data_IF_303542872080
#
_entry.id   IF_303542872080
#
_cell.length_a   1.000
_cell.length_b   1.000
_cell.length_c   1.000
_cell.angle_alpha   90.00
_cell.angle_beta   90.00
_cell.angle_gamma   90.00
#
_symmetry.space_group_name_H-M   'P 1'
#
loop_
_entity.id
_entity.type
_entity.pdbx_description
1 polymer ?
#
# COMPACT_ATOMS: atom_id res chain seq x y z
N UNK A 1 15.06 36.56 8.45
CA UNK A 1 15.32 35.36 8.03
C UNK A 1 14.63 34.49 7.66
N UNK A 2 13.35 34.10 6.72
CA UNK A 2 12.70 33.13 7.31
C UNK A 2 13.25 31.86 7.21
N UNK A 3 13.06 30.97 7.57
CA UNK A 3 13.86 29.82 7.96
C UNK A 3 13.28 28.99 6.42
N UNK A 4 14.15 28.60 5.29
CA UNK A 4 13.77 27.83 4.50
C UNK A 4 12.77 26.77 4.49
N UNK A 5 13.35 25.88 5.84
CA UNK A 5 12.68 24.93 6.21
C UNK A 5 11.48 24.58 6.36
N UNK A 6 10.82 26.01 6.48
CA UNK A 6 9.14 26.17 6.99
C UNK A 6 8.47 25.67 5.66
N UNK A 7 8.84 26.26 4.66
CA UNK A 7 8.60 26.73 3.15
C UNK A 7 8.54 25.14 2.85
N UNK A 8 9.39 24.46 3.12
CA UNK A 8 9.16 22.65 2.74
C UNK A 8 7.99 21.68 3.69
N UNK A 9 8.00 22.23 4.62
CA UNK A 9 6.87 21.51 5.03
C UNK A 9 5.43 21.97 4.44
N UNK A 10 5.23 23.42 4.49
CA UNK A 10 4.21 23.59 4.00
C UNK A 10 3.33 23.46 2.91
N UNK A 11 4.70 22.96 1.81
CA UNK A 11 4.32 22.64 0.34
C UNK A 11 3.98 21.24 0.75
N UNK A 12 4.76 20.84 1.07
CA UNK A 12 4.46 19.03 1.56
C UNK A 12 2.66 19.14 1.93
N UNK A 13 2.76 19.84 3.36
CA UNK A 13 1.20 19.54 3.57
C UNK A 13 -0.15 19.75 2.65
N UNK A 14 0.65 21.57 2.07
CA UNK A 14 -0.89 21.75 0.69
C UNK A 14 -0.54 20.78 -0.72
N UNK A 15 0.43 19.68 -0.89
CA UNK A 15 0.46 19.00 -1.58
C UNK A 15 -0.37 17.94 -1.23
N UNK A 16 -0.04 17.45 -0.06
CA UNK A 16 -0.75 16.21 0.29
C UNK A 16 -2.38 16.60 0.71
N UNK A 17 -2.67 18.17 0.61
CA UNK A 17 -3.90 18.15 0.83
C UNK A 17 -4.79 18.31 -0.44
N UNK A 18 -4.03 19.11 -1.55
CA UNK A 18 -4.28 18.48 -2.69
C UNK A 18 -4.31 17.61 -3.63
N UNK A 19 -3.74 16.54 -3.24
CA UNK A 19 -4.08 15.34 -3.74
C UNK A 19 -5.38 14.85 -3.06
N UNK A 20 -5.35 15.16 -1.63
CA UNK A 20 -6.62 14.67 -1.26
C UNK A 20 -7.76 14.85 -2.09
N UNK A 21 -7.74 16.14 -1.90
CA UNK A 21 -9.18 17.21 -2.65
C UNK A 21 -9.28 17.03 -4.28
N UNK A 22 -8.16 16.57 -5.32
CA UNK A 22 -8.16 15.79 -6.32
C UNK A 22 -8.98 14.42 -6.51
N UNK A 23 -8.66 13.88 -5.52
CA UNK A 23 -9.03 12.59 -5.18
C UNK A 23 -10.23 12.20 -5.33
N UNK A 24 -11.13 13.47 -4.41
CA UNK A 24 -12.40 13.61 -3.95
C UNK A 24 -13.11 14.06 -5.32
N UNK A 25 -12.73 14.96 -5.80
CA UNK A 25 -12.94 16.15 -7.50
C UNK A 25 -13.41 14.84 -8.35
N UNK A 26 -12.06 14.47 -8.91
CA UNK A 26 -12.27 13.10 -9.48
C UNK A 26 -13.34 12.02 -9.70
N UNK A 27 -13.37 11.73 -8.32
CA UNK A 27 -14.81 10.89 -7.94
C UNK A 27 -16.39 11.78 -8.24
N UNK A 28 -15.92 12.80 -7.95
CA UNK A 28 -17.43 13.63 -8.05
C UNK A 28 -18.08 13.60 -9.76
N UNK A 29 -16.75 13.21 -10.34
CA UNK A 29 -17.47 13.79 -12.07
C UNK A 29 -17.52 12.12 -12.53
N UNK A 30 -17.62 11.17 -11.91
CA UNK A 30 -18.27 9.64 -12.69
C UNK A 30 -19.44 9.61 -11.65
N UNK A 31 -20.57 10.17 -11.67
CA UNK A 31 -21.93 9.70 -10.89
C UNK A 31 -21.45 8.35 -9.67
N UNK A 32 -21.80 8.78 -8.71
CA UNK A 32 -22.23 7.86 -7.77
C UNK A 32 -20.36 8.20 -6.55
N UNK A 33 -19.81 8.69 -5.62
CA UNK A 33 -19.30 8.15 -4.82
C UNK A 33 -18.88 6.63 -4.43
N UNK A 34 -18.04 6.23 -4.78
CA UNK A 34 -17.71 5.08 -4.61
C UNK A 34 -18.03 4.75 -3.26
N UNK A 35 -18.84 3.75 -2.69
CA UNK A 35 -18.88 3.57 -1.08
C UNK A 35 -17.72 3.18 -0.45
N UNK A 36 -18.14 3.05 0.79
CA UNK A 36 -16.64 2.92 1.69
C UNK A 36 -16.10 1.18 1.25
N UNK A 37 -17.06 0.43 1.23
CA UNK A 37 -16.39 -0.90 0.64
C UNK A 37 -15.89 -0.98 -0.41
N UNK A 38 -16.46 -0.04 -1.49
CA UNK A 38 -15.44 0.08 -2.59
C UNK A 38 -14.09 0.78 -2.79
N UNK A 39 -14.40 1.59 -2.29
CA UNK A 39 -12.63 2.10 -1.57
C UNK A 39 -11.91 1.10 -1.22
N UNK A 40 -12.18 0.13 0.34
CA UNK A 40 -11.58 -0.54 0.70
C UNK A 40 -11.12 -1.72 -0.68
N UNK A 41 -12.23 -1.93 -1.03
CA UNK A 41 -11.62 -3.62 -1.75
C UNK A 41 -10.86 -3.04 -3.10
N UNK A 42 -11.07 -1.81 -3.62
CA UNK A 42 -10.21 -1.30 -4.58
C UNK A 42 -8.65 -0.40 -4.23
N UNK A 43 -8.54 -0.17 -2.68
CA UNK A 43 -7.23 -0.50 -1.86
C UNK A 43 -6.68 -1.65 -2.05
N UNK A 44 -7.60 -2.69 -1.49
CA UNK A 44 -6.73 -3.94 -1.43
C UNK A 44 -6.06 -4.22 -2.62
N UNK A 45 -7.32 -4.39 -3.87
CA UNK A 45 -6.40 -4.53 -5.10
C UNK A 45 -4.96 -4.25 -5.56
N UNK A 46 -4.99 -2.57 -5.08
CA UNK A 46 -3.49 -1.66 -5.15
C UNK A 46 -2.86 -2.40 -4.69
N UNK A 47 -2.50 -2.69 -3.00
CA UNK A 47 -1.45 -3.11 -2.43
C UNK A 47 -0.84 -4.61 -2.86
N UNK A 48 -1.93 -5.63 -3.23
CA UNK A 48 -1.30 -6.50 -3.49
C UNK A 48 -0.97 -6.61 -4.81
N UNK A 49 -1.39 -5.99 -6.09
CA UNK A 49 -1.12 -5.47 -7.22
C UNK A 49 0.73 -4.90 -6.98
N UNK A 50 1.01 -3.92 -6.35
CA UNK A 50 1.84 -3.87 -5.92
C UNK A 50 2.91 -4.53 -5.64
N UNK A 51 2.58 -5.12 -4.39
CA UNK A 51 3.58 -6.52 -3.83
C UNK A 51 3.71 -7.34 -4.98
N UNK A 52 3.21 -7.64 -6.16
CA UNK A 52 2.89 -8.84 -7.10
C UNK A 52 4.08 -8.12 -8.11
N UNK A 53 3.51 -7.21 -8.39
CA UNK A 53 4.50 -5.95 -9.55
C UNK A 53 6.00 -6.59 -8.98
N UNK A 54 6.52 -6.30 -7.74
CA UNK A 54 7.91 -6.25 -6.69
C UNK A 54 8.11 -7.74 -7.33
N UNK A 55 6.97 -8.45 -6.78
CA UNK A 55 7.67 -10.06 -7.38
C UNK A 55 7.81 -10.43 -8.25
N UNK A 56 7.49 -9.58 -9.30
CA UNK A 56 7.78 -9.92 -10.85
C UNK A 56 9.24 -9.74 -10.93
N UNK A 57 9.99 -9.21 -10.34
CA UNK A 57 11.58 -9.12 -10.60
C UNK A 57 12.43 -9.70 -9.33
N UNK A 58 11.64 -11.16 -8.65
CA UNK A 58 12.56 -12.05 -8.05
C UNK A 58 12.66 -13.20 -8.88
N UNK A 59 14.29 -14.04 -8.04
CA UNK A 59 13.95 -15.40 -9.22
C UNK A 59 12.99 -16.36 -8.93
N UNK A 60 12.79 -17.09 -9.92
CA UNK A 60 11.35 -18.11 -10.12
C UNK A 60 12.04 -18.98 -8.77
N UNK A 61 13.09 -19.17 -8.28
CA UNK A 61 13.32 -20.16 -7.08
C UNK A 61 12.50 -19.68 -5.96
N UNK A 62 12.41 -18.45 -5.70
CA UNK A 62 11.72 -17.52 -4.73
C UNK A 62 9.75 -17.83 -5.07
N UNK A 63 9.31 -18.19 -6.14
CA UNK A 63 7.45 -18.27 -6.24
C UNK A 63 7.22 -18.78 -4.96
N UNK A 64 7.65 -19.96 -3.95
CA UNK A 64 6.63 -20.40 -3.32
C UNK A 64 6.92 -19.72 -1.91
N UNK A 65 7.85 -19.16 -1.95
CA UNK A 65 8.20 -17.79 -1.22
C UNK A 65 7.35 -16.43 -0.84
N UNK A 66 7.57 -15.94 -2.20
CA UNK A 66 6.66 -15.09 -2.92
C UNK A 66 5.21 -15.22 -2.77
N UNK A 67 4.38 -16.44 -3.10
CA UNK A 67 2.89 -16.92 -2.94
C UNK A 67 2.41 -16.43 -1.50
N UNK A 68 3.75 -17.20 -0.41
CA UNK A 68 3.43 -17.16 1.05
C UNK A 68 3.76 -15.37 1.62
N UNK A 69 4.30 -14.79 1.02
CA UNK A 69 4.13 -12.93 1.23
C UNK A 69 2.98 -13.00 1.15
N UNK A 70 2.37 -13.08 -0.27
CA UNK A 70 1.04 -12.19 -0.67
C UNK A 70 0.06 -12.72 -0.16
N UNK A 71 -0.01 -13.95 0.02
CA UNK A 71 -1.44 -14.81 1.03
C UNK A 71 -1.05 -13.95 2.39
N UNK A 72 0.09 -14.00 2.82
CA UNK A 72 0.14 -13.54 4.23
C UNK A 72 -0.57 -11.81 3.99
N UNK A 73 -0.12 -11.20 3.08
CA UNK A 73 -0.91 -9.77 2.76
C UNK A 73 -2.03 -9.76 2.86
N UNK A 74 -2.72 -10.56 2.03
CA UNK A 74 -3.86 -10.58 1.63
C UNK A 74 -5.04 -11.28 3.17
N UNK A 75 -4.40 -11.57 3.61
CA UNK A 75 -5.44 -12.17 5.16
C UNK A 75 -4.89 -10.89 5.87
N UNK A 76 -3.75 -10.57 6.14
CA UNK A 76 -3.67 -9.16 7.04
C UNK A 76 -4.64 -8.05 6.29
N UNK A 77 -4.35 -7.63 4.85
CA UNK A 77 -5.79 -7.09 4.76
C UNK A 77 -7.21 -7.10 4.83
N UNK A 78 -7.40 -8.63 5.07
CA UNK A 78 -9.06 -8.81 5.20
C UNK A 78 -9.25 -8.63 6.48
N UNK A 79 -8.22 -8.99 7.60
CA UNK A 79 -8.44 -8.45 8.68
C UNK A 79 -8.65 -7.11 9.01
N UNK A 80 -7.98 -6.56 8.20
CA UNK A 80 -7.93 -4.64 8.63
C UNK A 80 -9.48 -4.29 7.75
N UNK A 81 -9.71 -4.86 6.47
CA UNK A 81 -11.32 -4.66 6.07
C UNK A 81 -12.67 -4.99 7.23
N UNK A 82 -12.19 -6.19 7.86
CA UNK A 82 -12.75 -6.66 9.22
C UNK A 82 -13.28 -5.34 10.31
N UNK A 83 -12.13 -4.21 10.40
CA UNK A 83 -12.03 -3.67 11.34
C UNK A 83 -12.91 -2.07 10.36
N UNK A 84 -12.60 -1.89 9.23
CA UNK A 84 -13.10 -0.66 8.44
C UNK A 84 -14.80 -1.07 8.72
N UNK A 85 -15.62 -2.17 8.58
CA UNK A 85 -16.95 -2.69 9.00
C UNK A 85 -17.45 -2.14 9.86
N UNK A 86 -16.61 -2.40 10.92
CA UNK A 86 -16.62 -2.44 12.38
C UNK A 86 -17.05 -0.64 12.66
N UNK A 87 -15.82 0.11 12.17
CA UNK A 87 -16.00 1.53 12.81
C UNK A 87 -15.91 2.69 11.76
N UNK A 88 -16.26 2.36 10.23
CA UNK A 88 -16.30 2.44 9.28
C UNK A 88 -15.55 4.46 8.75
N UNK A 89 -14.15 3.90 9.49
CA UNK A 89 -13.08 4.89 9.52
C UNK A 89 -12.48 4.60 8.50
N UNK A 90 -12.39 4.68 6.97
CA UNK A 90 -11.78 4.57 5.86
C UNK A 90 -9.58 4.93 5.98
N UNK A 91 -9.73 5.93 6.33
CA UNK A 91 -8.11 6.38 7.43
C UNK A 91 -7.58 5.22 8.21
N UNK A 92 -8.04 4.64 9.29
CA UNK A 92 -7.71 3.34 9.86
C UNK A 92 -7.59 2.09 8.85
N UNK A 93 -8.07 1.92 7.93
CA UNK A 93 -7.71 0.97 6.96
C UNK A 93 -6.91 1.28 5.84
N UNK A 94 -6.60 2.42 5.40
CA UNK A 94 -5.55 2.62 4.76
C UNK A 94 -4.02 3.05 5.79
N UNK A 95 -3.95 3.28 7.24
CA UNK A 95 -3.08 3.01 7.90
C UNK A 95 -2.40 1.32 8.10
N UNK A 96 -3.14 0.89 8.15
CA UNK A 96 -3.27 -0.76 8.47
C UNK A 96 -2.49 -1.27 7.22
N UNK A 97 -3.55 -1.06 5.60
CA UNK A 97 -2.57 -1.86 4.66
C UNK A 97 -1.48 -0.92 4.11
N UNK A 98 -1.24 0.25 4.68
CA UNK A 98 0.18 0.69 4.29
C UNK A 98 1.36 0.25 5.45
N UNK A 99 1.42 -0.41 6.51
CA UNK A 99 1.95 -1.81 7.00
C UNK A 99 1.85 -2.61 6.59
N UNK A 100 0.93 -3.19 6.28
CA UNK A 100 1.01 -4.16 5.32
C UNK A 100 1.65 -4.50 3.78
N UNK A 101 1.67 -3.24 3.13
CA UNK A 101 2.36 -2.93 2.19
C UNK A 101 3.99 -2.82 2.11
N UNK A 102 4.17 -2.28 3.43
CA UNK A 102 5.84 -2.14 4.09
C UNK A 102 6.44 -3.44 4.34
N UNK A 103 5.69 -4.44 4.89
CA UNK A 103 6.33 -5.49 5.48
C UNK A 103 6.05 -6.29 4.45
N UNK A 104 5.49 -6.27 3.49
CA UNK A 104 5.52 -7.10 2.44
C UNK A 104 6.19 -6.76 1.16
N UNK A 105 6.79 -5.85 1.73
CA UNK A 105 7.97 -4.93 0.45
C UNK A 105 9.46 -5.19 1.17
N UNK A 106 9.42 -5.69 2.45
CA UNK A 106 10.70 -5.55 3.13
C UNK A 106 10.82 -7.17 3.30
N UNK A 107 9.39 -7.67 3.28
CA UNK A 107 10.12 -9.68 2.93
C UNK A 107 10.32 -9.84 1.85
N UNK A 108 9.60 -9.05 0.77
CA UNK A 108 10.44 -9.10 -1.03
C UNK A 108 11.79 -8.65 -0.71
N UNK A 109 12.31 -7.66 -0.30
CA UNK A 109 13.41 -7.40 -0.24
C UNK A 109 14.69 -8.09 0.54
N UNK A 110 14.11 -8.88 1.25
CA UNK A 110 14.77 -9.52 2.52
C UNK A 110 15.18 -11.02 1.59
N UNK A 111 13.79 -11.35 0.95
CA UNK A 111 13.98 -12.74 0.47
C UNK A 111 14.94 -12.26 -1.35
N UNK A 112 15.03 -11.00 -1.59
CA UNK A 112 15.96 -11.03 -3.03
C UNK A 112 17.61 -10.63 -2.47
N UNK A 113 17.01 -10.16 -0.97
CA UNK A 113 18.80 -9.87 -0.48
C UNK A 113 19.47 -11.30 0.00
N UNK A 114 18.38 -12.81 -0.06
CA UNK A 114 19.10 -14.03 0.76
C UNK A 114 19.29 -14.62 -0.55
N UNK A 115 18.60 -14.61 -1.75
CA UNK A 115 19.04 -15.48 -3.09
C UNK A 115 20.15 -14.15 -3.64
N UNK A 116 20.45 -12.87 -3.49
CA UNK A 116 21.81 -12.23 -4.30
C UNK A 116 22.85 -13.21 -3.36
N UNK A 117 22.65 -13.20 -2.08
CA UNK A 117 23.98 -13.78 -1.17
C UNK A 117 24.06 -15.44 -1.48
N UNK A 118 23.29 -16.11 -2.01
CA UNK A 118 23.59 -17.12 -2.66
C UNK A 118 25.10 -17.47 -3.04
N UNK A 119 26.22 -18.12 -2.92
CA UNK A 119 27.11 -18.28 -2.86
C UNK A 119 27.26 -18.91 -4.25
N UNK A 120 27.68 -18.49 -5.35
CA UNK A 120 28.08 -19.21 -6.61
C UNK A 120 28.92 -20.05 -6.86
N UNK A 121 28.37 -21.76 -6.51
CA UNK A 121 28.93 -22.99 -6.79
C UNK A 121 29.15 -23.60 -8.25
#
# INVERSE_FOLDING_TARGET
MIRPSILFVAVIFVAIWATGRAQEQAQSAAGGAPTLSEQGSQYKVTVLLVLANRATSMPAESAPAVATVLQEANVQLDACAAALETHQQFWQYKMCGSAVLQQGLNALSALQAANGAAPSV
#
